data_IF_612954924860
#
_entry.id   IF_612954924860
#
_cell.length_a   1.000
_cell.length_b   1.000
_cell.length_c   1.000
_cell.angle_alpha   90.00
_cell.angle_beta   90.00
_cell.angle_gamma   90.00
#
_symmetry.space_group_name_H-M   'P 1'
#
loop_
_entity.id
_entity.type
_entity.pdbx_description
1 polymer ?
#
# COMPACT_ATOMS: atom_id res chain seq x y z
N UNK A 1 -36.15 -77.27 31.46
CA UNK A 1 -37.01 -76.24 30.60
C UNK A 1 -35.69 -75.24 31.02
N UNK A 2 -35.16 -74.71 30.11
CA UNK A 2 -34.35 -73.05 29.90
C UNK A 2 -34.95 -72.39 29.02
N UNK A 3 -35.17 -71.11 30.18
CA UNK A 3 -35.72 -70.04 29.36
C UNK A 3 -34.87 -68.99 28.93
N UNK A 4 -34.99 -68.73 27.45
CA UNK A 4 -34.18 -67.86 26.68
C UNK A 4 -34.69 -66.35 26.97
N UNK A 5 -33.68 -65.64 27.82
CA UNK A 5 -34.14 -64.44 28.20
C UNK A 5 -33.61 -63.56 26.32
N UNK A 6 -34.03 -62.95 25.76
CA UNK A 6 -33.92 -61.93 24.58
C UNK A 6 -33.49 -60.67 24.92
N UNK A 7 -32.36 -60.14 25.00
CA UNK A 7 -31.93 -58.79 25.31
C UNK A 7 -32.07 -58.06 23.75
N UNK A 8 -33.06 -57.14 23.98
CA UNK A 8 -33.41 -56.48 22.57
C UNK A 8 -32.09 -54.81 23.00
N UNK A 9 -31.19 -54.74 22.16
CA UNK A 9 -30.52 -53.51 22.30
C UNK A 9 -30.88 -52.32 21.49
N UNK A 10 -31.24 -51.09 21.61
CA UNK A 10 -32.08 -50.22 21.09
C UNK A 10 -31.15 -49.13 20.89
N UNK A 11 -30.51 -49.38 19.59
CA UNK A 11 -29.63 -48.50 18.90
C UNK A 11 -30.36 -47.15 18.98
N UNK A 12 -30.17 -46.13 19.55
CA UNK A 12 -30.10 -44.70 18.85
C UNK A 12 -29.15 -44.17 18.55
N UNK A 13 -29.73 -44.42 16.89
CA UNK A 13 -28.91 -43.03 15.87
C UNK A 13 -29.27 -41.54 16.18
N UNK A 14 -28.45 -41.26 16.54
CA UNK A 14 -27.92 -39.62 16.85
C UNK A 14 -27.60 -39.09 15.35
N UNK A 15 -28.74 -38.49 15.12
CA UNK A 15 -28.83 -37.67 13.75
C UNK A 15 -28.09 -36.42 13.76
N UNK A 16 -26.90 -36.12 13.49
CA UNK A 16 -26.38 -34.98 13.36
C UNK A 16 -26.79 -34.01 12.36
N UNK A 17 -27.47 -32.90 12.33
CA UNK A 17 -27.85 -32.20 11.84
C UNK A 17 -27.05 -31.32 11.49
N UNK A 18 -25.78 -31.66 10.50
CA UNK A 18 -24.71 -30.85 10.27
C UNK A 18 -25.35 -29.40 9.48
N UNK A 19 -25.61 -28.15 9.99
CA UNK A 19 -25.48 -27.14 9.18
C UNK A 19 -25.03 -27.14 8.32
N UNK A 20 -24.91 -26.09 7.53
CA UNK A 20 -24.40 -26.19 6.45
C UNK A 20 -23.03 -24.93 6.89
N UNK A 21 -21.59 -25.21 6.77
CA UNK A 21 -21.20 -24.42 6.88
C UNK A 21 -21.17 -23.23 5.85
N UNK A 22 -21.55 -22.20 6.46
CA UNK A 22 -21.86 -20.97 4.99
C UNK A 22 -20.40 -20.84 4.59
N UNK A 23 -20.16 -21.29 2.99
CA UNK A 23 -18.86 -20.98 2.44
C UNK A 23 -18.64 -20.06 3.12
N UNK A 24 -17.20 -19.46 3.34
CA UNK A 24 -16.61 -18.27 4.11
C UNK A 24 -16.16 -17.73 2.37
N UNK A 25 -17.36 -16.79 2.25
CA UNK A 25 -16.71 -15.75 0.68
C UNK A 25 -14.76 -15.31 1.08
N UNK A 26 -14.68 -16.16 0.42
CA UNK A 26 -12.76 -15.50 0.17
C UNK A 26 -12.72 -14.65 -0.28
N UNK A 27 -13.56 -13.72 -0.94
CA UNK A 27 -13.53 -12.06 -1.56
C UNK A 27 -13.54 -11.07 -0.38
N UNK A 28 -14.58 -11.27 0.72
CA UNK A 28 -14.97 -11.14 1.79
C UNK A 28 -13.46 -10.63 2.55
N UNK A 29 -13.12 -9.15 3.74
CA UNK A 29 -11.99 -9.09 4.09
C UNK A 29 -12.44 -10.03 5.47
N UNK A 30 -11.60 -10.22 6.24
CA UNK A 30 -11.04 -10.39 7.80
C UNK A 30 -11.98 -9.25 8.50
N UNK A 31 -12.91 -9.94 9.22
CA UNK A 31 -12.96 -8.73 10.70
C UNK A 31 -11.98 -8.19 11.59
N UNK A 32 -12.02 -6.79 11.10
CA UNK A 32 -10.79 -5.95 11.91
C UNK A 32 -10.59 -5.00 12.32
N UNK A 33 -9.98 -4.32 13.46
CA UNK A 33 -10.17 -2.76 13.67
C UNK A 33 -10.66 -1.96 12.77
N UNK A 34 -11.54 -0.73 12.72
CA UNK A 34 -11.88 -0.11 11.95
C UNK A 34 -11.19 1.26 12.54
N UNK A 35 -11.35 1.95 11.17
CA UNK A 35 -11.17 3.79 11.81
C UNK A 35 -11.91 4.79 11.47
N UNK A 36 -11.98 6.18 11.89
CA UNK A 36 -12.92 6.97 11.50
C UNK A 36 -13.03 7.83 10.45
N UNK A 37 -11.44 8.06 10.13
CA UNK A 37 -10.90 8.27 8.95
C UNK A 37 -9.93 7.71 7.70
N UNK A 38 -9.68 8.05 6.91
CA UNK A 38 -8.68 7.38 5.54
C UNK A 38 -7.55 6.60 6.22
N UNK A 39 -7.12 5.64 6.06
CA UNK A 39 -5.85 4.94 6.01
C UNK A 39 -5.03 4.78 4.70
N UNK A 40 -4.02 5.83 4.66
CA UNK A 40 -3.23 5.99 3.41
C UNK A 40 -1.83 5.09 2.89
N UNK A 41 -2.16 4.40 3.99
CA UNK A 41 -0.55 3.18 3.79
C UNK A 41 -0.73 2.44 5.09
N UNK A 42 -0.28 0.96 4.46
CA UNK A 42 0.15 0.21 5.42
C UNK A 42 1.22 -0.55 5.15
N UNK A 43 2.18 -1.11 6.01
CA UNK A 43 3.20 -2.25 6.02
C UNK A 43 3.04 -3.22 7.32
N UNK A 44 3.78 -4.35 6.54
CA UNK A 44 4.11 -5.51 7.77
C UNK A 44 5.08 -5.39 8.66
N UNK A 45 5.20 -5.97 9.55
CA UNK A 45 6.31 -6.73 10.36
C UNK A 45 5.77 -7.87 11.22
N UNK A 46 5.99 -8.96 10.46
CA UNK A 46 5.26 -10.18 10.85
C UNK A 46 3.50 -10.13 10.93
N UNK A 47 3.46 -10.95 11.68
CA UNK A 47 1.42 -10.67 11.79
C UNK A 47 1.18 -9.36 11.63
N UNK A 48 1.61 -8.17 12.21
CA UNK A 48 1.26 -6.59 12.53
C UNK A 48 1.29 -6.20 11.69
N UNK A 49 0.43 -5.68 11.06
CA UNK A 49 -0.09 -4.69 10.13
C UNK A 49 0.13 -3.10 10.78
N UNK A 50 1.13 -2.29 10.68
CA UNK A 50 0.85 -0.72 10.22
C UNK A 50 0.24 -0.58 10.04
N UNK A 51 -0.21 0.36 10.62
CA UNK A 51 -1.53 1.80 9.63
C UNK A 51 -1.43 3.17 9.78
N UNK A 52 -0.88 3.98 8.72
CA UNK A 52 -0.63 5.27 8.60
C UNK A 52 -2.05 5.86 7.88
N UNK A 53 -2.44 7.69 8.46
CA UNK A 53 -3.63 8.40 7.83
C UNK A 53 -4.17 9.36 8.27
N UNK A 54 -5.45 9.68 8.19
CA UNK A 54 -5.64 10.98 8.82
C UNK A 54 -6.77 10.62 9.99
N UNK A 55 -6.75 9.21 10.48
CA UNK A 55 -7.78 8.59 11.67
C UNK A 55 -6.73 9.43 12.71
N UNK A 56 -8.31 9.29 13.59
CA UNK A 56 -8.36 9.91 15.21
C UNK A 56 -8.83 9.19 15.84
N UNK A 57 -9.23 7.93 15.84
CA UNK A 57 -9.65 7.17 16.64
C UNK A 57 -9.82 5.59 16.09
N UNK A 58 -9.60 4.75 16.50
CA UNK A 58 -9.95 3.03 16.01
C UNK A 58 -11.32 2.93 16.53
N UNK A 59 -11.59 1.45 16.12
CA UNK A 59 -13.10 1.22 16.86
C UNK A 59 -12.69 -0.16 16.87
N UNK A 60 -12.60 -1.32 17.70
CA UNK A 60 -11.87 -2.89 18.02
C UNK A 60 -13.36 -3.39 17.76
N UNK A 61 -12.68 -4.83 17.43
CA UNK A 61 -13.28 -5.92 17.03
C UNK A 61 -14.80 -6.26 17.95
N UNK A 62 -14.61 -5.88 18.83
CA UNK A 62 -15.71 -5.85 20.07
C UNK A 62 -16.68 -4.60 20.04
N UNK A 63 -16.49 -3.77 19.31
CA UNK A 63 -17.18 -2.58 19.02
C UNK A 63 -16.75 -1.46 19.69
N UNK A 64 -15.73 -1.37 20.59
CA UNK A 64 -15.43 -0.31 21.73
C UNK A 64 -14.42 0.32 20.91
N UNK A 65 -14.10 2.06 21.41
CA UNK A 65 -13.23 2.92 20.52
C UNK A 65 -11.76 3.02 21.55
N UNK A 66 -10.45 3.36 21.17
CA UNK A 66 -9.58 4.00 21.43
C UNK A 66 -8.94 5.28 20.13
N UNK A 67 -8.13 6.18 21.44
CA UNK A 67 -7.52 7.02 20.47
C UNK A 67 -6.52 5.96 19.68
N UNK A 68 -6.27 6.72 18.41
CA UNK A 68 -4.94 6.73 17.70
C UNK A 68 -4.95 7.68 16.41
N UNK A 69 -4.08 8.11 17.05
CA UNK A 69 -3.69 9.87 16.17
C UNK A 69 -2.48 9.52 14.98
N UNK A 70 -3.36 9.44 13.83
CA UNK A 70 -2.55 9.00 12.71
C UNK A 70 -1.90 7.90 12.38
N UNK A 71 -1.53 6.96 13.31
CA UNK A 71 -0.77 5.92 13.42
C UNK A 71 -1.22 4.66 14.24
N UNK A 72 -1.63 3.56 13.97
CA UNK A 72 -2.01 2.37 14.40
C UNK A 72 -1.31 1.20 14.19
N UNK A 73 -1.29 0.28 14.82
CA UNK A 73 -0.69 -1.43 14.67
C UNK A 73 -2.26 -2.25 15.17
N UNK A 74 -1.91 -2.93 14.22
CA UNK A 74 -3.22 -4.53 14.11
C UNK A 74 -2.59 -5.69 14.06
N UNK A 75 -3.26 -6.14 14.66
CA UNK A 75 -3.37 -8.23 14.43
C UNK A 75 -3.54 -8.77 12.86
N UNK A 76 -2.75 -8.76 11.73
CA UNK A 76 -3.53 -9.10 10.57
C UNK A 76 -4.19 -10.42 10.99
N UNK A 77 -3.77 -11.62 11.75
CA UNK A 77 -4.38 -12.96 12.11
C UNK A 77 -5.92 -12.43 12.72
N UNK A 78 -6.08 -11.90 13.54
CA UNK A 78 -7.15 -11.93 14.73
C UNK A 78 -7.99 -10.51 14.45
N UNK A 79 -7.38 -9.21 13.55
CA UNK A 79 -7.72 -8.50 13.55
C UNK A 79 -7.91 -7.28 15.02
N UNK A 80 -7.25 -7.72 16.15
CA UNK A 80 -7.11 -6.86 17.42
C UNK A 80 -6.50 -5.63 17.11
N UNK A 81 -6.84 -4.54 17.77
CA UNK A 81 -6.27 -3.70 17.91
C UNK A 81 -4.97 -3.33 18.91
N UNK A 82 -3.93 -3.13 18.33
CA UNK A 82 -2.58 -3.43 19.23
C UNK A 82 -2.64 -2.35 20.40
N UNK A 83 -1.86 -2.60 21.27
CA UNK A 83 -1.38 -1.26 22.20
C UNK A 83 -0.29 -0.03 21.84
N UNK A 84 0.32 -0.05 20.39
CA UNK A 84 1.22 0.53 20.03
C UNK A 84 0.31 2.08 19.45
N UNK A 85 0.60 3.12 20.32
CA UNK A 85 -0.63 4.10 20.30
C UNK A 85 0.35 5.39 20.12
N UNK A 86 1.47 5.99 19.48
CA UNK A 86 2.25 7.36 19.09
C UNK A 86 1.12 8.69 18.92
N UNK A 87 1.17 9.31 19.69
CA UNK A 87 0.63 10.78 19.74
C UNK A 87 0.91 11.49 17.75
N UNK A 88 0.96 11.59 16.43
CA UNK A 88 1.29 12.12 15.54
C UNK A 88 0.36 13.71 15.87
N UNK A 89 1.15 14.85 15.61
CA UNK A 89 0.30 15.68 15.28
C UNK A 89 -0.69 16.02 14.15
N UNK A 90 -0.21 15.53 12.71
CA UNK A 90 -0.96 15.51 11.73
C UNK A 90 -0.96 14.50 11.20
N UNK A 91 -1.71 14.29 9.80
CA UNK A 91 -1.64 12.63 8.79
C UNK A 91 0.19 12.30 8.39
N UNK A 92 -0.07 10.93 8.88
CA UNK A 92 0.94 10.27 8.13
C UNK A 92 0.57 9.61 6.87
N UNK A 93 1.30 10.08 5.57
CA UNK A 93 1.02 9.57 4.73
C UNK A 93 1.94 8.33 4.07
N UNK A 94 2.73 7.93 4.61
CA UNK A 94 3.55 6.44 4.35
C UNK A 94 3.95 6.18 5.92
N UNK A 95 4.07 4.60 5.76
CA UNK A 95 4.62 3.62 6.86
C UNK A 95 5.70 2.42 6.21
N UNK A 96 7.01 2.29 6.34
CA UNK A 96 7.34 1.34 5.70
C UNK A 96 8.21 0.85 6.78
N UNK A 97 8.16 -0.64 6.94
CA UNK A 97 9.03 -1.17 7.19
C UNK A 97 10.46 -1.87 6.81
N UNK A 98 11.60 -1.99 7.97
CA UNK A 98 13.28 -1.94 7.40
C UNK A 98 14.22 -1.66 8.17
N UNK A 99 14.98 -2.66 7.94
CA UNK A 99 16.38 -2.70 9.21
C UNK A 99 15.91 -2.44 10.62
N UNK A 100 14.96 -3.13 11.27
CA UNK A 100 14.64 -3.35 12.54
C UNK A 100 13.83 -1.81 13.03
N UNK A 101 13.35 -1.27 12.05
CA UNK A 101 12.48 0.00 12.35
C UNK A 101 11.34 0.41 11.38
N UNK A 102 10.32 0.74 11.72
CA UNK A 102 8.88 1.50 11.47
C UNK A 102 8.95 2.79 10.97
N UNK A 103 9.57 3.03 9.75
CA UNK A 103 9.54 4.92 9.41
C UNK A 103 8.34 4.93 9.03
N UNK A 104 7.98 6.00 9.24
CA UNK A 104 6.71 7.00 9.41
C UNK A 104 7.05 8.43 8.31
N UNK A 105 5.97 8.69 7.53
CA UNK A 105 6.41 10.01 6.67
C UNK A 105 5.00 11.13 6.65
N UNK A 106 5.21 11.81 6.55
CA UNK A 106 4.16 12.98 6.82
C UNK A 106 4.23 14.28 6.40
N UNK A 107 2.78 16.02 6.66
CA UNK A 107 3.50 17.18 7.09
C UNK A 107 3.66 17.03 8.56
N UNK A 108 3.22 16.37 9.37
CA UNK A 108 3.62 16.26 10.96
C UNK A 108 4.48 17.27 11.61
N UNK A 109 4.42 17.74 12.60
CA UNK A 109 5.77 18.45 13.23
C UNK A 109 6.10 18.11 14.38
N UNK A 110 5.45 16.59 14.90
CA UNK A 110 5.38 16.76 16.45
C UNK A 110 5.36 15.11 16.96
N UNK A 111 5.64 14.18 17.55
CA UNK A 111 5.09 13.21 17.83
C UNK A 111 5.70 12.89 19.36
N UNK A 112 4.63 12.37 20.13
CA UNK A 112 4.94 11.98 21.50
C UNK A 112 5.01 13.49 22.16
N UNK A 113 4.51 14.58 21.83
CA UNK A 113 5.32 16.25 22.40
C UNK A 113 6.78 16.52 21.95
N UNK A 114 7.25 15.26 21.50
CA UNK A 114 8.28 15.61 20.60
C UNK A 114 8.71 16.08 19.58
N UNK A 115 9.46 17.59 19.36
CA UNK A 115 9.19 18.38 18.26
C UNK A 115 10.19 17.30 16.97
N UNK A 116 9.63 16.33 16.46
CA UNK A 116 10.20 15.58 14.99
C UNK A 116 9.32 16.00 14.03
N UNK A 117 9.88 16.36 12.92
CA UNK A 117 9.08 16.57 11.84
C UNK A 117 8.99 15.86 10.58
N UNK A 118 8.12 15.86 9.85
CA UNK A 118 7.89 15.03 8.55
C UNK A 118 8.60 14.04 8.26
N UNK A 119 9.30 12.98 8.93
CA UNK A 119 10.13 11.88 9.20
C UNK A 119 10.44 11.79 10.56
N UNK A 120 9.80 10.04 11.05
CA UNK A 120 10.27 9.62 12.46
C UNK A 120 10.51 7.81 11.79
N UNK A 121 11.51 7.57 13.36
CA UNK A 121 11.42 6.03 13.06
C UNK A 121 11.00 5.75 14.63
N UNK A 122 10.34 4.13 14.71
CA UNK A 122 10.28 3.75 15.37
C UNK A 122 10.79 1.97 15.59
N UNK A 123 11.60 1.75 16.93
CA UNK A 123 12.33 0.24 16.85
C UNK A 123 10.75 -0.84 16.92
N UNK A 124 11.08 -1.54 15.85
CA UNK A 124 9.74 -2.48 15.84
C UNK A 124 9.92 -3.42 17.13
N UNK A 125 11.41 -3.53 17.70
CA UNK A 125 11.37 -4.46 19.12
C UNK A 125 10.63 -3.87 20.23
N UNK A 126 10.94 -2.27 20.21
CA UNK A 126 10.18 -2.03 21.71
C UNK A 126 9.17 -1.61 21.43
N UNK A 127 8.97 -1.21 19.88
CA UNK A 127 7.51 0.42 19.74
C UNK A 127 8.40 1.70 20.53
N UNK A 128 9.38 2.03 20.56
CA UNK A 128 9.90 3.43 20.99
C UNK A 128 10.27 4.33 19.72
N UNK A 129 10.32 5.74 20.23
CA UNK A 129 10.63 6.40 19.14
C UNK A 129 11.71 6.89 19.15
N UNK A 130 12.96 6.80 17.75
CA UNK A 130 14.27 7.19 17.74
C UNK A 130 14.15 8.51 17.64
N UNK A 131 14.27 9.47 18.94
CA UNK A 131 15.00 10.56 18.83
C UNK A 131 15.70 11.42 18.56
N UNK A 132 17.18 10.68 18.27
CA UNK A 132 18.24 10.58 17.45
C UNK A 132 18.18 11.20 16.14
N UNK A 133 17.52 9.62 15.45
CA UNK A 133 17.56 9.77 13.99
C UNK A 133 16.89 10.91 13.73
N UNK A 134 17.73 12.35 13.07
CA UNK A 134 16.97 13.36 12.59
C UNK A 134 17.11 13.87 11.24
N UNK A 135 16.13 13.47 10.23
CA UNK A 135 16.56 13.81 8.65
C UNK A 135 16.18 15.23 8.38
N UNK A 136 15.71 15.99 9.17
CA UNK A 136 14.78 16.92 8.68
C UNK A 136 14.54 17.96 7.68
N UNK A 137 13.68 16.84 6.65
CA UNK A 137 13.39 17.47 5.01
C UNK A 137 13.04 18.45 5.65
N UNK A 138 12.73 19.17 4.01
CA UNK A 138 11.78 21.06 4.41
C UNK A 138 10.77 20.97 4.57
N UNK A 139 10.20 20.37 3.47
CA UNK A 139 8.83 19.58 3.48
C UNK A 139 7.91 18.91 3.65
N UNK A 140 6.76 18.35 3.22
CA UNK A 140 6.18 17.04 3.39
C UNK A 140 6.84 16.24 2.55
N UNK A 141 7.26 15.01 3.24
CA UNK A 141 7.65 13.78 2.64
C UNK A 141 6.46 12.63 2.50
N UNK A 142 6.11 12.08 0.97
CA UNK A 142 5.25 11.11 0.62
C UNK A 142 5.58 9.53 0.30
N UNK A 143 7.08 9.40 0.32
CA UNK A 143 7.78 7.88 0.27
C UNK A 143 9.06 7.96 1.26
N UNK A 144 8.98 6.34 1.66
CA UNK A 144 10.28 6.05 2.25
C UNK A 144 10.68 4.87 1.86
N UNK A 145 12.17 4.75 1.38
CA UNK A 145 12.21 3.28 1.28
C UNK A 145 13.77 2.84 2.06
N UNK A 146 13.75 2.33 2.90
CA UNK A 146 15.17 1.83 3.62
C UNK A 146 15.76 0.71 3.00
N UNK A 147 17.22 1.03 1.98
CA UNK A 147 17.76 -0.10 1.50
C UNK A 147 19.43 -0.06 2.57
N UNK A 148 19.65 -1.12 3.12
CA UNK A 148 20.79 -1.17 3.90
C UNK A 148 21.41 0.06 5.21
N UNK A 149 22.26 0.51 4.85
CA UNK A 149 22.64 1.55 5.75
C UNK A 149 22.00 3.16 5.12
N UNK A 150 21.33 2.71 3.73
CA UNK A 150 20.77 4.23 3.59
C UNK A 150 19.69 4.22 3.60
N UNK A 151 18.53 5.43 4.09
CA UNK A 151 17.40 5.79 3.97
C UNK A 151 16.68 6.76 2.75
N UNK A 152 16.02 6.47 1.51
CA UNK A 152 15.42 7.21 0.57
C UNK A 152 14.33 8.11 0.69
N UNK A 153 14.20 9.18 0.48
CA UNK A 153 12.87 10.14 0.94
C UNK A 153 12.47 10.73 -0.12
N UNK A 154 11.50 10.06 -0.40
CA UNK A 154 10.31 10.98 -1.87
C UNK A 154 9.65 11.94 -1.29
N UNK A 155 9.76 12.96 -1.88
CA UNK A 155 8.76 14.50 -1.64
C UNK A 155 8.31 15.43 -2.03
N UNK A 156 8.55 16.68 -2.07
CA UNK A 156 8.08 17.85 -1.96
C UNK A 156 9.09 19.33 -1.27
N UNK A 157 9.87 18.01 -0.33
CA UNK A 157 10.97 19.08 -0.18
C UNK A 157 12.19 19.70 -0.60
N UNK A 158 12.47 20.99 -0.81
CA UNK A 158 13.89 21.42 -1.26
C UNK A 158 15.12 21.50 -0.63
N UNK A 159 15.72 20.95 0.71
CA UNK A 159 16.84 20.21 1.36
C UNK A 159 15.91 19.32 2.17
N UNK A 160 17.61 18.68 2.95
CA UNK A 160 17.21 17.47 3.97
C UNK A 160 18.27 18.01 4.57
N UNK A 161 18.39 18.04 6.21
CA UNK A 161 19.51 18.34 7.11
C UNK A 161 20.02 19.80 6.73
N UNK A 162 19.61 20.65 6.04
CA UNK A 162 20.20 21.83 5.51
C UNK A 162 20.88 22.07 3.95
N UNK A 163 20.62 20.91 3.92
CA UNK A 163 21.71 20.35 2.25
C UNK A 163 20.04 20.36 1.37
N UNK A 164 21.10 21.25 0.23
CA UNK A 164 19.85 20.53 -1.24
C UNK A 164 19.61 19.54 -1.61
N UNK A 165 18.93 19.11 -1.38
CA UNK A 165 18.51 17.66 -2.13
C UNK A 165 17.20 17.96 -2.90
N UNK A 166 16.63 18.25 -4.10
CA UNK A 166 15.03 18.76 -3.84
C UNK A 166 14.81 17.39 -4.07
N UNK A 167 13.19 17.06 -3.75
CA UNK A 167 12.32 16.21 -3.94
C UNK A 167 12.95 14.49 -3.35
N UNK A 168 14.27 13.97 -3.94
CA UNK A 168 14.99 13.07 -3.95
C UNK A 168 16.06 12.94 -2.87
N UNK A 169 16.03 12.76 -1.85
CA UNK A 169 16.92 12.29 -0.81
C UNK A 169 17.32 11.22 0.08
N UNK A 170 19.00 11.14 0.28
CA UNK A 170 19.32 10.25 0.65
C UNK A 170 19.63 10.68 2.32
N UNK A 171 19.93 9.72 3.35
CA UNK A 171 20.05 9.90 4.49
C UNK A 171 20.59 8.64 5.23
N UNK A 172 21.42 8.32 6.26
CA UNK A 172 22.26 7.84 6.98
C UNK A 172 21.12 6.72 7.51
N UNK A 173 21.11 5.28 7.32
CA UNK A 173 20.36 4.63 8.21
C UNK A 173 20.62 4.78 10.08
N UNK A 174 21.61 5.18 10.31
CA UNK A 174 22.00 5.07 11.40
C UNK A 174 21.50 6.30 12.35
N UNK A 175 22.26 7.70 11.40
CA UNK A 175 22.13 8.57 12.31
C UNK A 175 20.82 10.04 11.64
N UNK A 176 20.48 9.35 10.32
CA UNK A 176 19.35 10.66 9.42
C UNK A 176 20.78 11.09 9.19
N UNK A 177 21.79 11.70 8.80
CA UNK A 177 22.53 12.15 8.35
C UNK A 177 22.47 12.50 7.06
N UNK A 178 22.33 13.24 6.13
CA UNK A 178 22.19 13.68 4.57
C UNK A 178 23.40 12.47 4.25
N UNK A 179 22.80 11.89 2.79
CA UNK A 179 24.28 11.75 2.40
C UNK A 179 24.42 11.92 0.77
N UNK A 180 25.63 12.95 0.69
CA UNK A 180 25.64 14.46 -0.15
C UNK A 180 26.11 14.23 -1.46
N UNK A 181 26.41 12.29 -1.49
CA UNK A 181 27.10 11.48 -2.28
C UNK A 181 25.98 11.54 -3.67
N UNK A 182 24.69 11.26 -2.89
CA UNK A 182 23.35 10.94 -4.05
C UNK A 182 22.72 12.11 -4.19
N UNK A 183 22.79 12.29 -5.46
CA UNK A 183 22.41 14.47 -6.07
C UNK A 183 21.93 13.65 -7.36
N UNK A 184 20.25 13.30 -7.29
CA UNK A 184 19.66 12.90 -8.22
C UNK A 184 19.36 14.68 -8.54
N UNK A 185 18.85 14.79 -10.37
CA UNK A 185 18.52 16.15 -10.25
C UNK A 185 16.66 15.62 -10.99
N UNK A 186 15.60 16.04 -10.20
CA UNK A 186 14.22 16.12 -10.17
C UNK A 186 13.18 17.26 -10.35
N UNK A 187 12.93 17.51 -11.09
CA UNK A 187 12.25 18.39 -11.69
C UNK A 187 10.63 18.93 -12.56
N UNK A 188 9.77 19.50 -11.98
CA UNK A 188 9.03 19.76 -12.43
C UNK A 188 7.85 19.04 -11.85
N UNK A 189 7.64 18.65 -10.27
CA UNK A 189 6.65 18.23 -9.91
C UNK A 189 7.10 17.71 -8.55
N UNK A 190 6.05 16.52 -7.45
CA UNK A 190 6.54 16.02 -6.37
C UNK A 190 7.07 14.78 -6.76
N UNK A 191 7.41 13.72 -6.01
CA UNK A 191 7.54 12.51 -6.20
C UNK A 191 6.45 12.19 -4.69
N UNK A 192 5.85 10.77 -5.43
CA UNK A 192 5.11 10.25 -4.78
C UNK A 192 5.17 8.72 -4.21
N UNK A 193 6.30 8.32 -4.57
CA UNK A 193 6.72 6.81 -4.41
C UNK A 193 8.00 6.73 -4.76
N UNK A 194 8.82 5.71 -3.83
CA UNK A 194 10.15 5.16 -3.97
C UNK A 194 10.08 3.58 -3.83
N UNK A 195 10.87 3.02 -5.12
CA UNK A 195 11.26 1.47 -4.55
C UNK A 195 11.95 1.02 -4.90
N UNK A 196 13.13 0.59 -4.00
CA UNK A 196 14.53 -0.47 -5.12
C UNK A 196 13.98 -1.59 -5.11
N UNK A 197 14.22 -2.31 -6.21
CA UNK A 197 14.93 -3.29 -6.64
C UNK A 197 15.55 -3.33 -8.28
N UNK A 198 16.03 -4.29 -8.60
CA UNK A 198 16.74 -4.72 -9.52
C UNK A 198 18.41 -3.51 -9.70
N UNK A 199 19.15 -3.34 -8.36
CA UNK A 199 20.09 -2.90 -8.62
C UNK A 199 19.83 -1.37 -8.28
N UNK A 200 18.57 -0.89 -8.85
CA UNK A 200 18.46 0.58 -8.98
C UNK A 200 16.98 1.23 -8.29
N UNK A 201 17.11 2.58 -7.68
CA UNK A 201 15.98 3.09 -7.18
C UNK A 201 14.84 3.58 -7.92
N UNK A 202 13.55 3.01 -8.26
CA UNK A 202 12.83 3.86 -9.25
C UNK A 202 12.00 5.03 -8.41
N UNK A 203 11.56 6.08 -9.10
CA UNK A 203 11.14 7.01 -8.87
C UNK A 203 9.90 7.49 -9.73
N UNK A 204 8.89 7.42 -8.52
CA UNK A 204 7.22 7.49 -9.18
C UNK A 204 6.96 8.66 -9.01
N UNK A 205 5.75 9.77 -9.70
CA UNK A 205 5.43 11.30 -9.23
C UNK A 205 4.72 11.78 -10.22
N UNK A 206 4.70 13.21 -10.00
CA UNK A 206 4.28 14.21 -10.94
C UNK A 206 5.34 14.85 -11.38
N UNK A 207 7.12 14.79 -10.81
CA UNK A 207 7.87 15.35 -11.78
C UNK A 207 7.80 15.52 -12.80
N UNK A 208 8.40 16.18 -13.97
CA UNK A 208 8.43 16.21 -15.61
C UNK A 208 9.63 16.05 -16.32
N UNK A 209 10.58 16.11 -15.28
CA UNK A 209 12.23 15.21 -15.67
C UNK A 209 13.01 14.63 -14.18
N UNK A 210 13.79 13.83 -14.90
CA UNK A 210 15.03 13.20 -14.05
C UNK A 210 16.37 13.19 -15.21
N UNK A 211 17.20 14.40 -14.55
CA UNK A 211 18.43 14.63 -15.35
C UNK A 211 18.41 15.94 -16.47
N UNK A 212 17.29 16.23 -16.43
CA UNK A 212 17.17 17.78 -17.42
C UNK A 212 16.29 16.95 -18.61
N UNK A 213 15.73 15.43 -18.61
CA UNK A 213 14.92 14.50 -19.57
C UNK A 213 13.71 13.86 -19.00
N UNK A 214 12.50 14.27 -20.18
CA UNK A 214 11.49 14.27 -19.94
C UNK A 214 10.95 12.77 -20.19
N UNK A 215 11.76 12.28 -20.87
CA UNK A 215 11.80 10.43 -21.07
C UNK A 215 11.64 10.12 -19.39
N UNK A 216 12.02 10.52 -18.54
CA UNK A 216 12.43 9.92 -17.33
C UNK A 216 11.12 10.33 -16.31
N UNK A 217 10.21 11.68 -17.27
CA UNK A 217 9.02 11.85 -16.36
C UNK A 217 8.51 10.62 -15.93
N UNK A 218 7.40 11.60 -14.48
CA UNK A 218 6.56 10.43 -13.85
C UNK A 218 6.94 9.12 -13.83
N UNK A 219 8.18 8.58 -14.20
CA UNK A 219 8.22 7.00 -14.17
C UNK A 219 10.00 6.84 -14.66
N UNK A 220 10.72 7.14 -13.78
CA UNK A 220 12.29 6.79 -13.71
C UNK A 220 12.86 5.66 -13.07
N UNK A 221 14.02 5.86 -13.29
CA UNK A 221 14.89 5.58 -12.23
C UNK A 221 16.70 6.09 -11.88
N UNK A 222 17.11 5.79 -10.83
CA UNK A 222 18.18 6.58 -10.13
C UNK A 222 19.36 5.81 -9.57
N UNK A 223 20.41 5.78 -10.26
CA UNK A 223 21.71 4.90 -9.65
C UNK A 223 21.34 4.63 -7.75
N UNK A 224 21.34 4.17 -6.81
CA UNK A 224 20.79 4.42 -5.54
C UNK A 224 21.99 4.55 -4.82
N UNK A 225 23.46 5.30 -5.32
CA UNK A 225 24.82 5.27 -4.52
C UNK A 225 24.74 6.66 -5.02
N UNK A 226 24.67 6.80 -6.46
CA UNK A 226 25.27 8.80 -7.02
C UNK A 226 23.99 9.52 -7.42
N UNK A 227 22.91 8.99 -7.29
CA UNK A 227 21.75 9.52 -8.09
C UNK A 227 21.29 9.87 -9.35
N UNK A 228 22.68 8.87 -9.72
CA UNK A 228 22.89 9.55 -11.69
C UNK A 228 21.33 8.30 -12.16
N UNK A 229 20.55 9.16 -13.29
CA UNK A 229 20.19 8.57 -13.93
C UNK A 229 20.14 7.16 -14.90
N UNK A 230 19.36 6.24 -14.29
CA UNK A 230 19.53 4.90 -15.43
C UNK A 230 19.00 5.19 -16.44
N UNK A 231 19.62 5.37 -17.63
CA UNK A 231 19.10 6.09 -18.92
C UNK A 231 18.52 4.84 -19.60
N UNK A 232 19.02 3.33 -18.80
CA UNK A 232 18.19 2.05 -19.64
C UNK A 232 16.37 1.79 -19.12
N UNK A 233 16.16 2.58 -18.20
CA UNK A 233 14.93 2.48 -17.86
C UNK A 233 14.16 3.35 -18.75
N UNK A 234 13.15 3.16 -19.21
CA UNK A 234 12.20 4.31 -20.24
C UNK A 234 10.85 4.11 -20.14
N UNK A 235 10.18 4.28 -19.61
CA UNK A 235 8.29 4.13 -19.41
C UNK A 235 7.70 4.19 -19.92
N UNK A 236 7.68 5.43 -20.90
CA UNK A 236 7.04 6.56 -21.54
C UNK A 236 5.82 6.36 -20.89
N UNK A 237 5.51 7.18 -19.67
CA UNK A 237 4.32 7.19 -19.11
C UNK A 237 3.95 9.03 -18.75
N UNK A 238 3.13 9.58 -19.02
CA UNK A 238 3.17 10.34 -19.22
C UNK A 238 1.69 11.25 -18.28
N UNK A 239 1.40 10.75 -17.44
CA UNK A 239 0.49 10.81 -16.48
C UNK A 239 1.10 10.55 -15.00
N UNK A 240 0.40 10.83 -13.68
CA UNK A 240 0.77 11.01 -12.58
C UNK A 240 1.14 9.41 -12.08
N UNK A 241 2.16 8.96 -11.64
CA UNK A 241 2.31 7.49 -11.29
C UNK A 241 2.21 7.63 -9.79
N UNK A 242 1.61 7.36 -9.33
CA UNK A 242 0.95 7.05 -7.60
C UNK A 242 2.01 6.04 -6.69
N UNK A 243 2.29 4.77 -7.79
CA UNK A 243 2.97 3.76 -6.66
C UNK A 243 4.12 3.13 -7.83
N UNK A 244 5.04 2.55 -7.28
CA UNK A 244 5.87 1.80 -8.44
C UNK A 244 6.16 0.67 -7.30
N UNK A 245 5.51 -0.65 -8.10
CA UNK A 245 6.15 -2.14 -7.65
C UNK A 245 7.05 -2.62 -8.00
N UNK A 246 8.43 -3.34 -7.52
CA UNK A 246 9.28 -3.91 -7.79
C UNK A 246 8.93 -5.97 -7.69
N UNK A 247 8.61 -6.60 -8.68
CA UNK A 247 8.63 -7.74 -8.14
C UNK A 247 8.72 -9.28 -9.27
N UNK A 248 9.43 -9.95 -8.93
CA UNK A 248 10.01 -11.02 -10.41
C UNK A 248 11.23 -10.15 -10.97
N UNK A 249 11.04 -10.52 -12.23
CA UNK A 249 11.69 -9.84 -13.15
C UNK A 249 11.28 -8.50 -13.61
N UNK A 250 10.16 -7.80 -12.97
CA UNK A 250 8.74 -6.85 -14.04
C UNK A 250 8.77 -5.86 -12.58
N UNK A 251 8.40 -4.45 -12.98
CA UNK A 251 8.01 -3.52 -12.66
C UNK A 251 6.41 -2.69 -12.71
N UNK A 252 5.93 -2.83 -11.98
CA UNK A 252 4.52 -2.43 -12.08
C UNK A 252 4.29 -1.17 -11.55
N UNK A 253 3.44 -0.58 -12.29
CA UNK A 253 2.81 1.09 -11.80
C UNK A 253 1.20 1.22 -11.53
N UNK A 254 0.93 1.45 -10.54
CA UNK A 254 -0.37 2.69 -10.33
C UNK A 254 -0.25 3.77 -10.99
N UNK A 255 -0.40 4.19 -12.61
CA UNK A 255 -1.29 5.10 -12.71
C UNK A 255 -2.33 6.32 -12.83
N UNK A 256 -2.30 7.42 -12.35
CA UNK A 256 -3.60 8.01 -12.11
C UNK A 256 -4.02 8.80 -13.31
N UNK A 257 -5.47 9.06 -13.51
CA UNK A 257 -5.97 9.92 -14.41
C UNK A 257 -7.45 9.53 -14.99
N UNK A 258 -8.19 10.42 -15.69
CA UNK A 258 -9.22 9.53 -16.23
C UNK A 258 -8.97 8.35 -17.35
N UNK A 259 -9.19 7.29 -16.79
CA UNK A 259 -8.94 6.30 -17.62
C UNK A 259 -7.49 5.39 -16.63
N UNK A 260 -7.03 5.50 -15.34
CA UNK A 260 -6.16 4.99 -14.94
C UNK A 260 -5.95 3.37 -14.87
N UNK A 261 -4.93 3.15 -14.76
CA UNK A 261 -4.41 1.74 -15.14
C UNK A 261 -3.07 1.05 -14.38
N UNK A 262 -3.12 -0.13 -13.69
CA UNK A 262 -2.13 -0.85 -13.93
C UNK A 262 -1.42 -1.24 -15.07
N UNK A 263 -0.20 -0.53 -14.72
CA UNK A 263 0.72 -1.03 -16.02
C UNK A 263 1.79 -2.00 -15.31
N UNK A 264 2.21 -2.86 -16.69
CA UNK A 264 3.91 -3.89 -16.05
C UNK A 264 4.73 -3.43 -17.01
N UNK A 265 6.11 -3.68 -16.50
CA UNK A 265 7.05 -3.18 -17.87
C UNK A 265 8.06 -4.08 -17.20
N UNK A 266 9.30 -4.68 -18.25
CA UNK A 266 10.03 -4.72 -18.54
C UNK A 266 11.04 -4.45 -17.05
N UNK A 267 11.99 -4.90 -16.73
CA UNK A 267 13.19 -3.85 -16.59
C UNK A 267 13.90 -2.73 -17.15
N UNK A 268 13.99 -2.83 -18.66
CA UNK A 268 13.88 -1.55 -19.53
C UNK A 268 13.21 -0.56 -19.42
N UNK A 269 11.57 -0.78 -18.86
CA UNK A 269 10.90 -0.01 -19.06
C UNK A 269 9.74 0.34 -19.87
N UNK A 270 10.17 -1.46 -20.59
CA UNK A 270 9.29 -1.32 -22.18
C UNK A 270 7.94 -2.31 -21.53
N UNK A 271 7.04 -1.92 -21.83
CA UNK A 271 5.23 -1.55 -21.31
C UNK A 271 5.56 -3.56 -21.59
N UNK A 272 4.87 -4.68 -20.77
CA UNK A 272 4.39 -5.81 -21.24
C UNK A 272 2.85 -5.86 -21.28
N UNK A 273 1.86 -5.05 -20.24
CA UNK A 273 0.49 -5.20 -20.71
C UNK A 273 0.20 -4.13 -19.77
N UNK A 274 -1.21 -3.33 -19.81
CA UNK A 274 -1.80 -2.43 -18.68
C UNK A 274 -3.19 -3.00 -18.49
N UNK A 275 -4.00 -2.62 -17.24
CA UNK A 275 -5.18 -3.02 -17.01
C UNK A 275 -5.84 -2.09 -16.93
N UNK A 276 -6.72 -1.43 -17.73
CA UNK A 276 -7.60 0.10 -17.31
C UNK A 276 -8.89 -0.07 -16.70
N UNK A 277 -9.08 0.93 -15.73
CA UNK A 277 -10.37 1.51 -14.84
C UNK A 277 -11.18 2.77 -15.73
N UNK A 278 -12.16 3.15 -15.40
CA UNK A 278 -12.79 4.02 -15.95
C UNK A 278 -12.52 5.41 -14.49
N UNK A 279 -11.30 5.37 -14.20
CA UNK A 279 -10.65 6.74 -13.02
C UNK A 279 -9.95 6.40 -12.68
N UNK A 280 -9.28 6.61 -11.48
CA UNK A 280 -7.64 6.82 -11.10
C UNK A 280 -7.22 5.87 -10.61
N UNK A 281 -5.88 5.27 -10.55
CA UNK A 281 -5.44 4.18 -9.70
C UNK A 281 -4.63 4.76 -8.68
N UNK A 282 -5.10 4.27 -7.44
CA UNK A 282 -4.03 4.80 -6.56
C UNK A 282 -3.06 3.87 -5.94
N UNK A 283 -2.63 2.38 -5.96
CA UNK A 283 -2.40 1.62 -5.72
C UNK A 283 -2.16 0.29 -6.51
N UNK A 284 -0.98 -0.52 -6.60
CA UNK A 284 -0.43 -1.70 -7.21
C UNK A 284 0.37 -2.57 -5.93
N UNK A 285 0.03 -3.88 -6.27
CA UNK A 285 0.33 -4.91 -5.23
C UNK A 285 0.76 -6.39 -5.92
N UNK A 286 1.73 -6.75 -5.47
CA UNK A 286 2.04 -8.60 -6.35
C UNK A 286 1.25 -8.92 -4.81
N UNK A 287 0.50 -9.64 -5.18
CA UNK A 287 -0.10 -10.93 -4.53
C UNK A 287 -0.28 -12.18 -4.87
N UNK A 288 0.53 -13.09 -4.88
CA UNK A 288 0.91 -14.14 -5.02
C UNK A 288 0.77 -14.68 -6.30
N UNK A 289 -0.04 -15.23 -7.47
CA UNK A 289 0.13 -14.93 -8.84
C UNK A 289 -0.86 -13.83 -9.64
N UNK A 290 -0.98 -13.08 -8.15
CA UNK A 290 -2.47 -12.09 -8.86
C UNK A 290 -1.36 -10.57 -8.93
N UNK A 291 -1.86 -9.52 -9.85
CA UNK A 291 -1.35 -8.48 -9.39
C UNK A 291 -2.54 -7.27 -8.80
N UNK A 292 -3.08 -7.14 -7.43
CA UNK A 292 -3.75 -6.09 -6.82
C UNK A 292 -3.62 -4.57 -7.66
N UNK A 293 -4.77 -3.95 -7.82
CA UNK A 293 -4.96 -2.19 -7.87
C UNK A 293 -6.44 -1.96 -7.37
N UNK A 294 -5.87 -1.09 -6.60
CA UNK A 294 -6.76 -0.16 -5.79
C UNK A 294 -6.83 1.53 -6.52
N UNK A 295 -8.13 2.02 -6.45
CA UNK A 295 -8.11 3.32 -5.92
C UNK A 295 -9.50 3.73 -6.77
N UNK A 296 -9.84 5.19 -7.36
CA UNK A 296 -11.31 5.74 -7.41
C UNK A 296 -11.76 5.73 -8.94
N UNK A 297 -12.22 4.18 -9.06
CA UNK A 297 -12.80 3.26 -9.88
C UNK A 297 -14.11 2.70 -9.64
N UNK A 298 -14.86 2.46 -10.66
CA UNK A 298 -15.95 1.87 -10.37
C UNK A 298 -16.14 0.64 -11.73
N UNK A 299 -15.43 0.79 -12.31
CA UNK A 299 -15.73 -0.29 -13.68
C UNK A 299 -13.79 -0.64 -14.16
N UNK A 300 -13.66 -1.78 -14.43
CA UNK A 300 -12.59 -2.19 -14.96
C UNK A 300 -12.58 -2.52 -16.70
N UNK A 301 -12.28 -2.29 -17.59
CA UNK A 301 -12.36 -2.69 -19.10
C UNK A 301 -11.56 -3.91 -19.30
N UNK A 302 -12.54 -4.96 -19.91
CA UNK A 302 -12.51 -6.46 -20.11
C UNK A 302 -11.46 -6.58 -21.73
N UNK A 303 -11.37 -5.61 -22.19
CA UNK A 303 -10.06 -6.16 -23.51
C UNK A 303 -8.88 -5.17 -23.70
N UNK A 304 -8.49 -4.72 -22.25
CA UNK A 304 -7.48 -3.62 -22.32
C UNK A 304 -7.03 -3.08 -23.11
N UNK A 305 -8.44 -1.88 -23.82
CA UNK A 305 -8.41 -1.53 -24.28
C UNK A 305 -9.39 0.30 -23.79
N UNK A 306 -8.24 0.74 -22.85
CA UNK A 306 -9.06 2.03 -22.44
C UNK A 306 -8.92 3.55 -23.31
N UNK A 307 -9.96 4.32 -23.73
CA UNK A 307 -9.43 5.73 -24.77
C UNK A 307 -9.38 6.41 -23.83
N UNK A 308 -8.61 7.65 -24.41
CA UNK A 308 -7.82 8.81 -23.87
C UNK A 308 -8.74 9.39 -22.99
N UNK A 309 -9.68 8.98 -22.39
CA UNK A 309 -10.97 9.99 -21.06
C UNK A 309 -11.12 8.55 -19.98
N UNK A 310 -10.87 7.40 -20.26
CA UNK A 310 -11.03 6.44 -19.59
C UNK A 310 -12.47 5.61 -19.80
N UNK A 311 -12.89 5.95 -21.09
CA UNK A 311 -14.35 5.00 -21.30
C UNK A 311 -13.56 3.50 -21.99
N UNK A 312 -13.45 2.20 -21.69
CA UNK A 312 -13.25 1.16 -22.01
C UNK A 312 -13.81 1.49 -23.56
N UNK A 313 -13.38 1.42 -24.76
CA UNK A 313 -14.06 1.63 -26.07
C UNK A 313 -14.61 0.94 -26.80
N UNK A 314 -14.39 -0.80 -26.42
CA UNK A 314 -15.22 -1.78 -26.56
C UNK A 314 -16.55 -2.37 -26.16
N UNK A 315 -16.56 -1.24 -25.37
CA UNK A 315 -17.98 -1.20 -24.42
C UNK A 315 -18.18 -2.24 -23.30
N UNK A 316 -17.43 -3.09 -23.24
CA UNK A 316 -17.74 -4.55 -22.39
C UNK A 316 -16.85 -3.94 -20.92
N UNK A 317 -17.35 -3.68 -20.20
CA UNK A 317 -17.39 -3.54 -18.68
C UNK A 317 -17.67 -4.27 -17.30
N UNK A 318 -16.50 -4.64 -16.44
CA UNK A 318 -16.82 -4.96 -15.62
C UNK A 318 -16.84 -4.27 -14.22
N UNK A 319 -17.91 -4.17 -13.38
CA UNK A 319 -18.23 -3.73 -12.13
C UNK A 319 -17.27 -4.61 -11.17
N UNK A 320 -16.23 -3.23 -11.00
CA UNK A 320 -15.62 -3.49 -10.11
C UNK A 320 -15.38 -2.18 -8.64
N UNK A 321 -15.74 -2.73 -7.35
CA UNK A 321 -15.94 -1.61 -6.89
C UNK A 321 -14.37 -1.39 -5.90
N UNK A 322 -13.82 -0.56 -6.34
CA UNK A 322 -12.49 0.53 -5.77
C UNK A 322 -11.77 -0.46 -5.88
N UNK A 323 -11.58 -2.20 -6.34
CA UNK A 323 -10.49 -2.98 -6.08
C UNK A 323 -10.57 -3.75 -7.05
N UNK A 324 -9.58 -4.23 -7.72
CA UNK A 324 -9.46 -4.95 -8.76
C UNK A 324 -8.53 -6.33 -8.81
N UNK A 325 -8.19 -7.78 -8.98
CA UNK A 325 -7.23 -8.21 -9.41
C UNK A 325 -6.90 -8.50 -10.56
N UNK A 326 -5.78 -8.56 -11.17
CA UNK A 326 -5.29 -9.77 -12.51
C UNK A 326 -4.54 -10.99 -12.51
N UNK A 327 -4.09 -11.23 -13.39
CA UNK A 327 -2.77 -12.20 -13.19
C UNK A 327 -2.08 -11.76 -13.72
N UNK A 328 -0.44 -12.49 -13.32
CA UNK A 328 0.70 -11.91 -14.07
C UNK A 328 0.77 -10.95 -15.28
N UNK A 329 -0.29 -11.88 -16.28
CA UNK A 329 -0.43 -11.25 -17.36
C UNK A 329 -1.10 -10.24 -17.70
N UNK A 330 -1.86 -9.72 -17.11
CA UNK A 330 -2.67 -8.80 -16.97
C UNK A 330 -3.98 -8.71 -17.30
N UNK A 331 -4.47 -10.35 -17.06
CA UNK A 331 -5.68 -10.90 -17.45
C UNK A 331 -6.57 -10.41 -15.87
N UNK A 332 -7.86 -9.34 -16.17
CA UNK A 332 -8.96 -9.40 -15.09
C UNK A 332 -9.38 -10.33 -14.62
N UNK A 333 -9.56 -11.03 -13.39
CA UNK A 333 -9.28 -12.07 -12.22
C UNK A 333 -11.17 -11.80 -12.19
N UNK A 334 -11.62 -12.79 -11.65
CA UNK A 334 -13.48 -12.79 -10.94
C UNK A 334 -12.98 -12.41 -9.95
N UNK A 335 -12.27 -11.78 -8.83
CA UNK A 335 -11.76 -11.73 -7.31
C UNK A 335 -12.25 -10.07 -7.71
N UNK A 336 -13.50 -9.34 -6.81
CA UNK A 336 -14.06 -8.40 -6.76
C UNK A 336 -14.69 -7.95 -5.60
N UNK A 337 -13.65 -7.75 -4.53
CA UNK A 337 -14.60 -7.62 -3.13
C UNK A 337 -15.66 -6.57 -2.77
N UNK A 338 -15.91 -5.93 -3.87
CA UNK A 338 -16.96 -5.35 -3.39
C UNK A 338 -17.28 -3.85 -2.92
N UNK A 339 -15.45 -3.21 -2.68
CA UNK A 339 -15.31 -2.35 -1.67
C UNK A 339 -16.42 -0.84 -2.64
N UNK A 340 -16.48 0.21 -1.42
CA UNK A 340 -17.20 1.09 -1.72
C UNK A 340 -16.70 2.37 -1.35
N UNK A 341 -16.93 3.60 -1.54
CA UNK A 341 -16.53 4.72 -0.84
C UNK A 341 -15.57 6.03 -1.94
N UNK A 342 -15.64 7.07 -1.54
CA UNK A 342 -15.32 8.40 -2.81
C UNK A 342 -14.13 8.28 -3.71
N UNK A 343 -13.00 7.94 -2.79
CA UNK A 343 -11.34 7.48 -3.35
C UNK A 343 -11.38 6.38 -3.20
N UNK A 344 -11.87 5.18 -2.62
CA UNK A 344 -11.46 3.80 -2.92
C UNK A 344 -10.62 3.19 -1.95
N UNK A 345 -9.79 2.50 -2.04
CA UNK A 345 -8.42 1.81 -2.06
C UNK A 345 -7.61 3.04 -2.22
N UNK A 346 -6.26 3.39 -1.23
CA UNK A 346 -5.70 3.79 -1.12
C UNK A 346 -4.44 3.61 -1.25
N UNK A 347 -4.29 1.99 -0.56
CA UNK A 347 -2.78 1.35 -0.38
C UNK A 347 -3.08 -0.03 -0.28
N UNK A 348 -2.55 -0.73 -1.08
CA UNK A 348 -2.56 -2.37 -0.69
C UNK A 348 -1.44 -2.95 -0.36
N UNK A 349 -1.00 -3.96 0.72
CA UNK A 349 0.61 -4.40 0.86
C UNK A 349 0.10 -5.96 0.68
N UNK A 350 0.96 -7.12 0.11
CA UNK A 350 0.74 -8.41 0.53
C UNK A 350 1.91 -8.57 1.95
N UNK A 351 1.30 -9.91 2.63
CA UNK A 351 2.21 -10.03 3.50
C UNK A 351 3.66 -10.47 3.14
N UNK A 352 4.76 -10.76 3.56
CA UNK A 352 6.12 -11.15 2.78
C UNK A 352 5.94 -12.75 2.42
N UNK A 353 5.20 -13.62 3.37
CA UNK A 353 4.79 -14.65 2.99
C UNK A 353 4.18 -14.49 1.87
N UNK A 354 3.14 -13.84 1.46
CA UNK A 354 1.98 -13.97 0.74
C UNK A 354 0.86 -14.44 0.84
N UNK A 355 0.86 -14.58 2.62
CA UNK A 355 -0.64 -15.20 3.15
C UNK A 355 -1.77 -14.41 3.33
N UNK A 356 -1.25 -13.06 3.15
CA UNK A 356 -2.53 -11.80 3.86
C UNK A 356 -2.19 -11.02 2.83
N UNK A 357 -3.73 -10.33 2.46
CA UNK A 357 -2.94 -8.93 1.69
C UNK A 357 -4.18 -7.72 2.53
N UNK A 358 -3.11 -6.86 3.01
CA UNK A 358 -3.92 -5.67 3.68
C UNK A 358 -3.99 -4.73 3.05
N UNK A 359 -5.13 -3.95 3.30
CA UNK A 359 -5.87 -2.91 2.51
C UNK A 359 -6.03 -1.65 2.90
N UNK A 360 -5.30 -0.10 2.95
CA UNK A 360 -5.68 1.10 3.66
C UNK A 360 -6.51 1.72 2.66
N UNK A 361 -7.76 2.55 3.05
CA UNK A 361 -9.17 3.12 2.30
C UNK A 361 -9.11 3.87 2.71
N UNK A 362 -10.73 4.52 1.47
CA UNK A 362 -11.96 4.87 2.15
C UNK A 362 -13.11 4.64 2.12
N UNK A 363 -12.75 3.09 1.93
CA UNK A 363 -14.03 2.28 1.62
C UNK A 363 -14.80 2.40 3.21
N UNK A 364 -15.86 2.39 3.62
CA UNK A 364 -16.36 1.56 4.38
C UNK A 364 -17.31 0.17 4.85
N UNK A 365 -17.93 -0.31 3.15
CA UNK A 365 -18.38 -1.62 3.67
C UNK A 365 -17.81 -2.59 2.15
N UNK A 366 -17.29 -3.71 2.32
CA UNK A 366 -17.09 -4.81 1.30
C UNK A 366 -18.68 -5.54 0.89
N UNK A 367 -18.63 -6.12 -0.08
CA UNK A 367 -19.69 -7.21 -0.57
C UNK A 367 -21.18 -6.87 -1.21
N UNK A 368 -20.65 -5.34 -1.72
CA UNK A 368 -21.60 -4.39 -2.04
C UNK A 368 -22.58 -4.02 -1.08
N UNK A 369 -21.98 -3.40 -0.07
CA UNK A 369 -22.79 -3.26 1.66
C UNK A 369 -23.24 -4.54 2.09
N UNK A 370 -23.13 -5.50 2.44
CA UNK A 370 -23.59 -6.56 3.07
C UNK A 370 -22.40 -6.82 4.32
N UNK A 371 -20.88 -6.20 4.42
CA UNK A 371 -20.38 -6.16 4.84
C UNK A 371 -19.82 -4.66 5.92
N UNK A 372 -20.25 -4.21 6.94
CA UNK A 372 -19.12 -3.17 7.43
C UNK A 372 -18.00 -3.08 7.65
N UNK A 373 -16.83 -2.61 7.08
CA UNK A 373 -15.72 -2.84 7.65
C UNK A 373 -14.95 -1.60 7.00
N UNK A 374 -14.48 -0.47 8.11
CA UNK A 374 -14.15 0.63 7.56
C UNK A 374 -12.81 0.84 7.67
N UNK A 375 -12.34 1.54 6.43
CA UNK A 375 -10.81 2.27 6.29
C UNK A 375 -9.77 0.91 6.33
N UNK A 376 -9.68 0.10 6.76
CA UNK A 376 -8.80 -0.99 6.86
C UNK A 376 -9.72 -2.40 6.62
N UNK A 377 -9.19 -3.38 5.96
CA UNK A 377 -9.30 -4.40 5.28
C UNK A 377 -8.20 -5.88 5.40
N UNK A 378 -8.31 -6.45 5.66
CA UNK A 378 -7.24 -7.91 5.50
C UNK A 378 -7.89 -9.21 5.11
N UNK A 379 -7.11 -9.37 4.01
CA UNK A 379 -7.71 -10.78 3.47
C UNK A 379 -7.09 -11.82 3.22
N UNK A 380 -7.35 -13.17 3.27
CA UNK A 380 -6.48 -14.38 3.45
C UNK A 380 -6.51 -15.44 1.69
#
# INVERSE_FOLDING_TARGET
>A
MRRLITLSALFAVLLFVQLPVSAVDSSLPLATASFNDQVFKVAYDGDIVYSGGRFTRAKRTDGTFANRSHLAAVDSRTGALLPFAPAVNGPVHEVKTGGGYLYVAGPFTEIDGVAISRVARFSLSTGELDEEWRPRPSATVYSIEPVGSTVYLGGTFLRVGGHPQPRVAAVSADTGAPVTSFAPVVEGGGVRDLQFGHGRLYVAGGFATIGGEEQFGKLGAVDPASGAVVTGFVSKVFVLTREVVVAGDRVYAALDGRGGEIRAFTTSGSTLWYQAVDGGMQTVEVWGDSVIGGGHFDKACTTNHAGPLGECVDGVRAARGKLLAVDLNGKLLPWNPGANGVVGAWDATAHPSNANLSVGGSFTTFGGGTMEQKRLAVFD
#
